data_IF_527413095941
#
_entry.id   IF_527413095941
#
_cell.length_a   1.000
_cell.length_b   1.000
_cell.length_c   1.000
_cell.angle_alpha   90.00
_cell.angle_beta   90.00
_cell.angle_gamma   90.00
#
_symmetry.space_group_name_H-M   'P 1'
#
loop_
_entity.id
_entity.type
_entity.pdbx_description
1 polymer ?
#
# COMPACT_ATOMS: atom_id res chain seq x y z
N UNK A 1 29.02 -1.24 -44.86
CA UNK A 1 28.72 -2.56 -43.90
C UNK A 1 28.94 -0.89 -42.74
N UNK A 2 27.62 -1.02 -42.36
CA UNK A 2 27.04 -0.25 -41.06
C UNK A 2 26.44 -1.07 -40.04
N UNK A 3 26.98 -0.98 -38.96
CA UNK A 3 26.73 -1.30 -37.64
C UNK A 3 25.52 -0.64 -37.22
N UNK A 4 24.51 -1.26 -37.34
CA UNK A 4 23.30 0.11 -36.25
C UNK A 4 23.35 -0.86 -35.07
N UNK A 5 24.03 -0.16 -34.01
CA UNK A 5 24.34 -0.54 -32.33
C UNK A 5 22.40 -0.40 -31.93
N UNK A 6 21.71 -1.27 -31.27
CA UNK A 6 20.42 -1.03 -30.71
C UNK A 6 21.19 -0.90 -29.32
N UNK A 7 20.53 0.49 -29.25
CA UNK A 7 20.49 1.41 -27.77
C UNK A 7 18.90 0.58 -27.40
N UNK A 8 19.41 -0.27 -25.86
CA UNK A 8 18.23 -0.95 -25.16
C UNK A 8 18.45 0.26 -24.19
N UNK A 9 17.03 0.62 -23.89
CA UNK A 9 16.28 1.57 -23.22
C UNK A 9 15.73 0.53 -21.77
N UNK A 10 16.71 0.75 -20.85
CA UNK A 10 16.41 -0.07 -19.49
C UNK A 10 15.46 1.25 -18.88
N UNK A 11 14.05 0.48 -18.46
CA UNK A 11 13.44 1.06 -18.01
C UNK A 11 13.75 1.32 -16.52
N UNK A 12 14.10 2.30 -16.11
CA UNK A 12 14.91 2.59 -14.66
C UNK A 12 13.65 2.41 -13.75
N UNK A 13 13.21 1.42 -13.19
CA UNK A 13 11.55 1.18 -12.06
C UNK A 13 12.08 2.96 -10.89
N UNK A 14 10.77 3.93 -10.71
CA UNK A 14 11.49 4.76 -9.63
C UNK A 14 11.46 3.90 -8.12
N UNK A 15 12.76 3.18 -8.24
CA UNK A 15 12.82 3.01 -6.86
C UNK A 15 12.90 4.55 -6.05
N UNK A 16 12.26 5.25 -5.13
CA UNK A 16 12.35 5.71 -4.23
C UNK A 16 13.38 5.42 -3.43
N UNK A 17 14.10 4.61 -3.34
CA UNK A 17 15.86 4.52 -2.85
C UNK A 17 15.47 4.97 -1.34
N UNK A 18 15.06 4.89 -0.61
CA UNK A 18 14.91 4.90 0.74
C UNK A 18 16.53 4.08 1.33
N UNK A 19 17.87 5.45 1.23
CA UNK A 19 19.34 4.49 1.55
C UNK A 19 19.43 3.95 3.03
N UNK A 20 18.91 2.88 3.84
CA UNK A 20 19.52 2.98 4.81
C UNK A 20 21.04 3.06 4.50
N UNK A 21 21.37 3.74 5.68
CA UNK A 21 22.58 3.94 5.65
C UNK A 21 23.37 2.74 6.14
N UNK A 22 24.53 2.01 5.40
CA UNK A 22 24.75 0.34 6.34
C UNK A 22 25.76 1.19 7.20
N UNK A 23 25.89 0.99 7.82
CA UNK A 23 27.43 1.07 9.02
C UNK A 23 27.44 -0.41 8.57
N UNK A 24 28.87 -0.29 8.42
CA UNK A 24 29.79 -1.77 8.21
C UNK A 24 30.09 -1.87 9.33
N UNK A 25 29.55 -2.87 10.16
CA UNK A 25 30.14 -3.76 11.60
C UNK A 25 30.16 -5.36 11.00
N UNK A 26 31.48 -6.05 11.06
CA UNK A 26 31.98 -7.08 10.83
C UNK A 26 30.62 -8.42 11.61
N UNK A 27 30.73 -9.38 10.53
CA UNK A 27 29.65 -10.16 10.52
C UNK A 27 29.71 -11.53 11.53
N UNK A 28 29.31 -11.48 12.57
CA UNK A 28 28.72 -12.72 13.79
C UNK A 28 27.86 -13.38 12.71
N UNK A 29 27.81 -15.03 12.84
CA UNK A 29 26.59 -15.75 11.95
C UNK A 29 25.79 -16.38 13.40
N UNK A 30 24.41 -16.40 12.91
CA UNK A 30 23.48 -16.55 13.67
C UNK A 30 22.25 -15.42 14.06
N UNK A 31 21.16 -14.94 12.99
CA UNK A 31 20.51 -13.70 13.07
C UNK A 31 19.09 -14.61 11.85
N UNK A 32 18.33 -15.24 12.77
CA UNK A 32 17.41 -15.93 11.79
C UNK A 32 16.90 -14.96 11.42
N UNK A 33 16.32 -15.00 9.49
CA UNK A 33 15.76 -14.34 8.60
C UNK A 33 14.44 -14.31 9.10
N UNK A 34 13.83 -12.61 8.98
CA UNK A 34 12.32 -12.25 9.32
C UNK A 34 11.52 -12.69 7.78
N UNK A 35 10.90 -13.54 7.72
CA UNK A 35 9.98 -14.26 7.20
C UNK A 35 9.05 -12.67 6.38
N UNK A 36 8.56 -11.77 7.14
CA UNK A 36 7.43 -10.55 6.54
C UNK A 36 8.55 -10.00 5.00
N UNK A 37 9.75 -9.93 5.17
CA UNK A 37 10.26 -9.15 4.57
C UNK A 37 10.52 -9.99 2.80
N UNK A 38 10.22 -10.85 2.95
CA UNK A 38 9.90 -11.54 1.80
C UNK A 38 8.63 -11.80 0.76
N UNK A 39 7.49 -11.53 1.48
CA UNK A 39 6.03 -11.54 1.14
C UNK A 39 6.25 -10.56 -0.27
N UNK A 40 6.71 -9.70 -0.53
CA UNK A 40 7.50 -8.70 -1.67
C UNK A 40 8.16 -9.20 -3.25
N UNK A 41 8.88 -10.55 -2.55
CA UNK A 41 9.34 -11.02 -3.50
C UNK A 41 9.84 -12.49 -3.96
N UNK A 42 8.77 -12.75 -3.47
CA UNK A 42 8.83 -14.41 -4.02
C UNK A 42 7.95 -14.35 -5.56
N UNK A 43 8.62 -13.86 -6.13
CA UNK A 43 8.63 -14.63 -7.67
C UNK A 43 8.60 -15.53 -8.01
N UNK A 44 7.80 -16.54 -7.76
CA UNK A 44 8.17 -18.15 -8.09
C UNK A 44 6.54 -18.89 -7.81
N UNK A 45 6.16 -18.48 -7.27
CA UNK A 45 4.85 -19.21 -7.52
C UNK A 45 3.05 -18.40 -7.91
N UNK A 46 3.29 -17.51 -8.39
CA UNK A 46 2.35 -16.21 -8.37
C UNK A 46 1.29 -16.59 -9.58
N UNK A 47 1.57 -17.50 -10.39
CA UNK A 47 0.77 -18.81 -11.43
C UNK A 47 -0.26 -19.28 -10.94
N UNK A 48 -0.10 -20.07 -10.09
CA UNK A 48 -1.25 -20.73 -9.69
C UNK A 48 -2.67 -20.23 -9.18
N UNK A 49 -2.46 -18.76 -8.03
CA UNK A 49 -3.01 -18.41 -7.38
C UNK A 49 -4.23 -17.40 -7.72
N UNK A 50 -3.92 -16.92 -9.02
CA UNK A 50 -4.47 -15.65 -9.54
C UNK A 50 -5.80 -16.48 -10.37
N UNK A 51 -6.36 -17.52 -11.02
CA UNK A 51 -7.01 -18.19 -12.17
C UNK A 51 -8.68 -18.72 -11.17
N UNK A 52 -8.62 -18.27 -9.80
CA UNK A 52 -10.29 -18.45 -9.27
C UNK A 52 -11.20 -17.59 -9.71
N UNK A 53 -12.17 -17.77 -10.46
CA UNK A 53 -13.44 -16.94 -10.47
C UNK A 53 -14.30 -16.94 -9.19
N UNK A 54 -14.12 -16.19 -8.13
CA UNK A 54 -15.29 -15.94 -6.94
C UNK A 54 -16.32 -16.28 -7.64
N UNK A 55 -17.41 -15.72 -8.35
CA UNK A 55 -18.32 -16.07 -8.78
C UNK A 55 -18.72 -17.51 -8.70
N UNK A 56 -17.65 -18.39 -8.97
CA UNK A 56 -18.06 -19.95 -9.35
C UNK A 56 -17.87 -21.03 -7.78
N UNK A 57 -17.12 -19.92 -6.47
CA UNK A 57 -17.06 -20.58 -5.59
C UNK A 57 -18.22 -20.54 -4.61
N UNK A 58 -18.37 -21.40 -3.64
CA UNK A 58 -19.63 -21.25 -2.28
C UNK A 58 -18.89 -21.09 -1.17
N UNK A 59 -19.48 -19.50 -0.60
CA UNK A 59 -18.59 -19.38 0.29
C UNK A 59 -19.66 -19.02 1.67
N UNK A 60 -19.58 -19.99 2.48
CA UNK A 60 -20.35 -20.17 3.37
C UNK A 60 -20.14 -19.30 4.30
N UNK A 61 -21.31 -18.78 5.26
CA UNK A 61 -21.85 -17.59 6.29
C UNK A 61 -21.12 -17.84 7.57
N UNK A 62 -21.59 -19.06 7.44
CA UNK A 62 -20.96 -19.79 9.33
C UNK A 62 -20.56 -21.17 8.91
N UNK A 63 -19.63 -22.13 9.92
CA UNK A 63 -19.72 -23.54 9.78
C UNK A 63 -19.35 -23.86 11.46
N UNK A 64 -20.18 -25.13 12.18
CA UNK A 64 -19.90 -25.55 12.89
C UNK A 64 -18.80 -26.13 13.43
N UNK A 65 -17.79 -25.80 12.82
CA UNK A 65 -16.21 -26.23 12.89
C UNK A 65 -15.32 -25.08 13.40
N UNK A 66 -15.70 -24.31 13.21
CA UNK A 66 -15.37 -22.81 12.98
C UNK A 66 -14.80 -22.76 14.68
N UNK A 67 -13.54 -22.34 15.05
CA UNK A 67 -12.77 -22.49 16.46
C UNK A 67 -13.57 -20.87 17.12
N UNK A 68 -14.00 -20.58 18.49
CA UNK A 68 -14.04 -19.35 18.87
C UNK A 68 -13.20 -18.41 18.71
N UNK A 69 -13.40 -17.54 18.60
CA UNK A 69 -12.62 -16.59 18.72
C UNK A 69 -12.93 -14.96 19.70
N UNK A 70 -11.64 -14.57 20.32
CA UNK A 70 -12.40 -13.99 21.58
C UNK A 70 -12.53 -12.18 20.80
N UNK A 71 -13.08 -11.52 21.37
CA UNK A 71 -13.71 -10.01 21.06
C UNK A 71 -12.02 -9.11 21.63
N UNK A 72 -11.24 -9.71 21.56
CA UNK A 72 -9.94 -8.63 22.27
C UNK A 72 -8.96 -8.42 20.89
N UNK A 73 -8.06 -7.55 21.25
CA UNK A 73 -7.30 -6.86 20.29
C UNK A 73 -5.89 -6.79 20.56
N UNK A 74 -4.82 -7.64 20.47
CA UNK A 74 -5.19 -8.59 19.54
C UNK A 74 -5.81 -9.97 19.29
N UNK A 75 -6.88 -10.55 18.56
CA UNK A 75 -7.53 -11.75 18.65
C UNK A 75 -7.18 -12.67 19.21
N UNK A 76 -7.80 -13.57 19.99
CA UNK A 76 -6.93 -15.28 20.12
C UNK A 76 -7.87 -15.99 19.37
N UNK A 77 -7.50 -16.89 19.32
CA UNK A 77 -8.47 -18.39 18.61
C UNK A 77 -8.24 -19.66 19.98
N UNK A 78 -9.94 -20.22 20.02
CA UNK A 78 -10.04 -21.34 21.00
C UNK A 78 -10.41 -22.57 20.16
N UNK A 79 -9.49 -23.66 19.36
CA UNK A 79 -9.94 -24.87 18.85
C UNK A 79 -11.15 -25.64 19.68
N UNK A 80 -12.36 -26.39 18.45
CA UNK A 80 -13.16 -27.09 18.88
C UNK A 80 -12.58 -28.44 18.50
N UNK A 81 -11.81 -28.35 18.34
CA UNK A 81 -11.11 -30.03 17.36
C UNK A 81 -12.13 -30.28 16.30
N UNK A 82 -12.74 -29.46 15.69
CA UNK A 82 -13.63 -29.92 14.30
C UNK A 82 -12.52 -29.63 12.77
N UNK A 83 -12.79 -30.58 11.92
CA UNK A 83 -11.86 -30.60 10.60
C UNK A 83 -12.54 -29.13 9.86
N UNK A 84 -11.52 -28.38 9.37
CA UNK A 84 -10.93 -27.37 8.13
C UNK A 84 -12.31 -27.20 7.53
N UNK A 85 -13.53 -26.54 7.27
CA UNK A 85 -14.56 -26.72 6.35
C UNK A 85 -13.75 -26.43 4.76
N UNK A 86 -14.74 -27.44 4.11
CA UNK A 86 -14.45 -27.51 2.60
C UNK A 86 -14.52 -26.16 1.81
N UNK A 87 -15.48 -25.69 2.31
CA UNK A 87 -15.78 -24.57 1.26
C UNK A 87 -15.37 -23.03 2.44
N UNK A 88 -14.81 -21.85 1.06
CA UNK A 88 -14.37 -21.00 1.60
C UNK A 88 -15.29 -20.63 2.73
N UNK A 89 -15.30 -20.16 4.36
CA UNK A 89 -16.39 -19.80 5.07
C UNK A 89 -15.70 -18.28 5.81
N UNK A 90 -16.71 -17.43 5.49
CA UNK A 90 -16.91 -15.93 6.10
C UNK A 90 -17.69 -15.71 6.87
N UNK A 91 -17.29 -15.66 8.08
CA UNK A 91 -17.88 -15.56 9.48
C UNK A 91 -18.18 -14.06 9.64
N UNK A 92 -18.73 -13.04 9.81
CA UNK A 92 -18.92 -11.43 10.34
C UNK A 92 -19.08 -11.91 11.79
N UNK A 93 -17.97 -11.13 12.40
CA UNK A 93 -17.77 -11.68 13.58
C UNK A 93 -18.26 -9.83 14.17
N UNK A 94 -18.00 -9.06 13.60
CA UNK A 94 -18.51 -7.24 13.05
C UNK A 94 -18.85 -6.73 12.34
N UNK A 95 -19.95 -6.50 12.45
CA UNK A 95 -20.36 -5.57 11.16
C UNK A 95 -20.25 -4.06 11.18
N UNK A 96 -19.75 -3.49 10.00
CA UNK A 96 -20.17 -2.12 9.86
C UNK A 96 -20.92 -1.67 8.30
N UNK A 97 -21.57 -1.77 8.33
CA UNK A 97 -22.23 -1.47 7.18
C UNK A 97 -22.69 -0.20 6.55
N UNK A 98 -21.93 1.01 7.64
CA UNK A 98 -21.67 2.16 6.73
C UNK A 98 -20.44 2.51 5.93
N UNK A 99 -19.38 1.46 6.37
CA UNK A 99 -17.68 1.30 5.80
C UNK A 99 -18.24 1.70 4.22
N UNK A 100 -17.52 1.95 3.60
CA UNK A 100 -17.31 1.70 1.79
C UNK A 100 -17.52 -0.29 2.03
N UNK A 101 -18.09 -0.56 0.72
CA UNK A 101 -17.65 -2.14 0.46
C UNK A 101 -16.71 -2.33 -0.36
N UNK A 102 -15.90 -3.22 -0.03
CA UNK A 102 -15.15 -3.76 -0.64
C UNK A 102 -15.26 -4.15 -2.22
N UNK A 103 -14.59 -3.78 -3.28
CA UNK A 103 -14.63 -4.33 -4.29
C UNK A 103 -13.88 -5.37 -4.98
N UNK A 104 -13.83 -6.38 -6.40
CA UNK A 104 -12.04 -6.77 -6.93
C UNK A 104 -11.95 -5.87 -7.36
N UNK A 105 -10.53 -6.08 -7.26
CA UNK A 105 -9.53 -5.33 -7.70
C UNK A 105 -8.81 -3.93 -6.79
N UNK A 106 -10.15 -3.75 -5.63
CA UNK A 106 -9.47 -2.94 -4.48
C UNK A 106 -8.25 -3.28 -4.09
N UNK A 107 -7.52 -2.18 -3.36
CA UNK A 107 -6.44 -1.99 -2.47
C UNK A 107 -7.25 -1.95 -0.75
N UNK A 108 -6.93 -3.12 -0.02
CA UNK A 108 -7.23 -2.95 1.07
C UNK A 108 -5.74 -3.24 2.10
N UNK A 109 -6.49 -2.08 2.90
CA UNK A 109 -5.70 -2.21 4.53
C UNK A 109 -6.50 -2.45 5.80
N UNK A 110 -5.66 -3.66 6.17
CA UNK A 110 -6.00 -4.18 7.72
C UNK A 110 -5.47 -4.51 8.41
N UNK A 111 -5.65 -5.21 9.56
CA UNK A 111 -5.17 -5.48 10.79
C UNK A 111 -5.64 -6.78 10.83
N UNK A 112 -4.73 -8.02 10.64
CA UNK A 112 -5.02 -9.31 11.25
C UNK A 112 -4.21 -10.52 11.55
N UNK A 113 -4.62 -11.76 11.68
CA UNK A 113 -3.39 -12.68 12.19
C UNK A 113 -4.31 -14.39 11.70
N UNK A 114 -3.30 -14.64 11.22
CA UNK A 114 -3.41 -15.55 10.65
C UNK A 114 -2.42 -17.19 11.46
N UNK A 115 -3.62 -18.35 11.46
CA UNK A 115 -3.07 -19.60 11.99
C UNK A 115 -3.28 -20.85 10.95
N UNK A 116 -2.24 -21.47 10.96
CA UNK A 116 -2.64 -22.94 10.75
C UNK A 116 -3.56 -23.68 10.91
N UNK A 117 -4.97 -24.01 10.40
CA UNK A 117 -6.00 -25.34 10.73
C UNK A 117 -4.83 -26.51 11.36
N UNK A 118 -5.04 -26.29 12.86
CA UNK A 118 -4.50 -27.39 13.87
C UNK A 118 -4.83 -27.10 14.94
N UNK A 119 -5.59 -28.25 15.80
CA UNK A 119 -5.93 -28.31 17.13
C UNK A 119 -5.06 -27.87 18.32
N UNK A 120 -3.64 -28.20 17.37
CA UNK A 120 -2.57 -27.31 18.58
C UNK A 120 -1.72 -26.87 18.57
N UNK A 121 -2.20 -25.52 17.20
CA UNK A 121 -1.97 -24.22 16.83
C UNK A 121 -2.14 -23.05 17.77
N UNK A 122 -1.90 -22.59 18.87
CA UNK A 122 -2.29 -21.57 19.21
C UNK A 122 -1.49 -20.66 18.75
N UNK A 123 -0.11 -20.54 18.29
CA UNK A 123 0.41 -19.57 17.70
C UNK A 123 0.45 -19.27 16.48
N UNK A 124 0.29 -17.75 15.70
CA UNK A 124 -0.46 -17.34 14.76
C UNK A 124 1.02 -17.77 13.61
N UNK A 125 0.93 -18.05 12.58
CA UNK A 125 2.30 -18.07 11.76
C UNK A 125 2.21 -16.72 11.01
N UNK A 126 1.69 -15.69 11.37
CA UNK A 126 1.82 -14.29 10.41
C UNK A 126 0.67 -13.55 11.30
N UNK A 127 1.46 -12.34 11.94
CA UNK A 127 0.02 -10.96 12.42
C UNK A 127 0.48 -9.62 12.40
N UNK A 128 -0.36 -8.71 11.99
CA UNK A 128 -0.10 -7.92 12.12
C UNK A 128 0.25 -7.04 12.91
N UNK A 129 -0.98 -7.52 13.89
CA UNK A 129 -0.72 -6.82 15.52
C UNK A 129 0.86 -7.26 15.75
N UNK A 130 1.04 -7.81 16.06
CA UNK A 130 2.79 -8.65 16.29
C UNK A 130 3.56 -7.08 15.63
N UNK A 131 3.44 -7.10 14.04
CA UNK A 131 4.23 -5.86 13.57
C UNK A 131 4.05 -4.83 14.09
N UNK A 132 3.10 -4.28 14.53
CA UNK A 132 2.23 -3.02 15.32
C UNK A 132 1.59 -2.13 14.51
N UNK A 133 1.71 -2.16 13.25
CA UNK A 133 0.92 -1.83 11.84
C UNK A 133 -0.09 -2.65 11.46
N UNK A 134 -0.80 -1.89 10.75
CA UNK A 134 -1.95 -2.93 9.63
C UNK A 134 -1.13 -3.20 8.47
N UNK A 135 -1.24 -3.87 7.62
CA UNK A 135 -0.77 -3.83 6.27
C UNK A 135 -1.85 -4.12 4.92
N UNK A 136 -1.26 -3.68 4.30
CA UNK A 136 -2.08 -3.16 2.68
C UNK A 136 -1.86 -3.49 1.51
N UNK A 137 -2.52 -4.43 0.90
CA UNK A 137 -2.02 -5.38 0.13
C UNK A 137 -3.47 -4.92 -1.41
N UNK A 138 -2.83 -5.11 -2.27
CA UNK A 138 -3.67 -5.26 -3.77
C UNK A 138 -4.40 -6.43 -3.50
N UNK A 139 -6.00 -6.51 -3.50
CA UNK A 139 -6.55 -8.43 -3.45
C UNK A 139 -6.17 -8.97 -4.57
N UNK A 140 -5.98 -8.06 -5.80
CA UNK A 140 -5.07 -9.26 -6.89
C UNK A 140 -3.83 -9.91 -6.75
N UNK A 141 -3.57 -9.48 -5.50
CA UNK A 141 -1.72 -10.15 -5.20
C UNK A 141 -1.98 -10.92 -3.88
N UNK A 142 -2.90 -11.14 -3.39
CA UNK A 142 -3.45 -12.14 -2.28
C UNK A 142 -3.75 -13.28 -2.15
N UNK A 143 -3.86 -14.54 -1.85
CA UNK A 143 -4.33 -15.24 -2.01
C UNK A 143 -5.78 -15.54 -2.07
N UNK A 144 -6.40 -16.62 -3.03
CA UNK A 144 -8.10 -16.36 -3.71
C UNK A 144 -8.79 -16.42 -2.31
N UNK A 145 -8.39 -16.97 -1.24
CA UNK A 145 -9.04 -17.20 0.26
C UNK A 145 -9.66 -15.69 0.44
N UNK A 146 -8.45 -14.44 0.67
CA UNK A 146 -8.19 -13.61 0.73
C UNK A 146 -9.60 -13.12 0.01
N UNK A 147 -8.73 -12.96 -1.55
CA UNK A 147 -9.54 -11.89 -2.03
C UNK A 147 -11.16 -12.05 -2.66
N UNK A 148 -11.38 -13.61 -2.49
CA UNK A 148 -13.13 -13.98 -2.56
C UNK A 148 -14.00 -13.49 -1.24
N UNK A 149 -12.62 -13.72 0.03
CA UNK A 149 -13.65 -13.52 1.37
C UNK A 149 -13.83 -12.36 1.85
N UNK A 150 -13.02 -11.26 1.38
CA UNK A 150 -13.34 -9.70 1.25
C UNK A 150 -14.22 -8.73 0.31
N UNK A 151 -14.55 -9.51 -0.81
CA UNK A 151 -15.35 -8.92 -1.81
C UNK A 151 -16.75 -9.15 -1.35
N UNK A 152 -17.46 -7.68 -1.16
CA UNK A 152 -18.83 -7.74 -0.63
C UNK A 152 -18.96 -7.20 1.14
N UNK A 153 -17.89 -7.28 1.52
CA UNK A 153 -17.71 -6.96 2.89
C UNK A 153 -17.80 -5.43 3.04
N UNK A 154 -17.29 -4.90 4.38
CA UNK A 154 -17.20 -3.35 3.47
C UNK A 154 -16.09 -2.76 5.36
N UNK A 155 -15.48 -1.99 4.67
CA UNK A 155 -14.90 -1.37 5.41
C UNK A 155 -15.10 -0.97 7.30
N UNK A 156 -14.23 -1.27 8.12
CA UNK A 156 -14.96 -1.78 9.60
C UNK A 156 -15.40 -2.79 10.09
N UNK A 157 -15.66 -3.50 9.30
CA UNK A 157 -15.87 -5.22 9.14
C UNK A 157 -14.84 -5.50 10.10
N UNK A 158 -15.25 -6.67 10.86
CA UNK A 158 -14.17 -7.90 10.94
C UNK A 158 -14.91 -9.20 11.02
N UNK A 159 -13.78 -10.24 10.28
CA UNK A 159 -14.23 -11.43 9.61
C UNK A 159 -13.56 -12.34 10.13
N UNK A 160 -13.87 -13.41 10.18
CA UNK A 160 -13.49 -14.90 10.49
C UNK A 160 -13.53 -15.64 9.37
N UNK A 161 -12.39 -15.63 8.58
CA UNK A 161 -12.16 -16.52 7.46
C UNK A 161 -11.25 -17.74 7.29
N UNK A 162 -12.08 -18.82 7.31
CA UNK A 162 -11.44 -20.18 7.23
C UNK A 162 -11.24 -20.46 5.59
N UNK A 163 -10.00 -20.87 5.36
CA UNK A 163 -9.44 -20.75 3.68
C UNK A 163 -9.18 -22.31 3.75
N UNK A 164 -9.88 -23.23 3.53
CA UNK A 164 -9.46 -24.54 2.11
C UNK A 164 -8.12 -24.26 1.39
N UNK A 165 -7.30 -25.62 1.70
CA UNK A 165 -5.83 -25.50 1.33
C UNK A 165 -5.44 -25.02 0.10
N UNK A 166 -6.71 -25.78 -1.07
CA UNK A 166 -6.84 -24.75 -2.38
C UNK A 166 -6.74 -23.46 -2.39
N UNK A 167 -7.28 -22.81 -1.52
CA UNK A 167 -7.78 -21.68 -1.95
C UNK A 167 -6.59 -20.64 -1.14
N UNK A 168 -5.64 -21.27 -0.31
CA UNK A 168 -4.42 -20.53 0.21
C UNK A 168 -2.94 -21.30 -0.38
N UNK A 169 -2.07 -21.50 0.42
CA UNK A 169 -0.69 -21.91 -0.26
C UNK A 169 -0.70 -23.76 -1.22
N UNK A 170 -1.73 -24.15 -0.53
CA UNK A 170 -1.79 -25.88 -0.80
C UNK A 170 -1.54 -26.71 0.37
N UNK A 171 -1.56 -28.05 0.08
CA UNK A 171 -1.44 -28.35 0.88
C UNK A 171 0.64 -29.19 1.18
N UNK A 172 1.13 -28.83 -0.01
CA UNK A 172 2.35 -29.19 -0.44
C UNK A 172 3.47 -27.57 -0.35
N UNK A 173 2.77 -26.47 0.44
CA UNK A 173 3.73 -25.55 0.82
C UNK A 173 5.40 -25.56 0.50
N UNK A 174 5.91 -24.53 -0.60
CA UNK A 174 6.99 -24.29 -0.26
C UNK A 174 7.54 -23.95 1.32
N UNK A 175 9.51 -23.45 1.58
CA UNK A 175 9.39 -23.30 2.63
C UNK A 175 9.02 -21.99 2.96
N UNK A 176 8.72 -21.75 3.93
CA UNK A 176 8.43 -20.43 4.23
C UNK A 176 7.36 -19.79 4.00
N UNK A 177 6.22 -20.78 3.75
CA UNK A 177 4.65 -20.84 3.39
C UNK A 177 3.87 -21.59 4.58
N UNK A 178 2.63 -21.09 4.83
CA UNK A 178 2.21 -22.23 6.00
C UNK A 178 1.20 -23.09 4.61
N UNK A 179 1.16 -24.11 5.19
CA UNK A 179 0.54 -25.64 4.23
C UNK A 179 -0.55 -25.82 5.27
N UNK A 180 -1.55 -26.49 4.10
CA UNK A 180 -2.96 -26.76 4.39
C UNK A 180 -3.98 -25.46 4.52
N UNK A 181 -5.05 -25.66 5.21
CA UNK A 181 -6.22 -24.89 5.43
C UNK A 181 -5.72 -24.02 6.54
N UNK A 182 -6.15 -22.76 6.21
CA UNK A 182 -5.70 -21.53 7.03
C UNK A 182 -7.04 -20.94 7.29
N UNK A 183 -6.93 -20.45 9.07
CA UNK A 183 -7.77 -19.61 9.60
C UNK A 183 -7.14 -17.82 9.75
N UNK A 184 -7.80 -17.11 9.81
CA UNK A 184 -7.48 -15.54 9.66
C UNK A 184 -8.74 -14.97 10.66
N UNK A 185 -8.31 -14.26 11.28
CA UNK A 185 -9.59 -12.81 11.98
C UNK A 185 -8.92 -11.75 11.08
N UNK A 186 -9.69 -10.92 10.33
CA UNK A 186 -9.21 -9.87 9.50
C UNK A 186 -10.38 -8.68 9.90
N UNK A 187 -9.61 -7.39 10.66
CA UNK A 187 -10.33 -6.29 11.04
C UNK A 187 -10.03 -5.44 8.80
N UNK A 188 -11.07 -4.99 9.24
CA UNK A 188 -11.05 -4.25 7.19
C UNK A 188 -11.00 -2.71 7.81
N UNK A 189 -9.61 -2.00 7.84
CA UNK A 189 -9.28 -0.79 8.52
C UNK A 189 -9.40 0.22 7.47
N UNK A 190 -9.23 -0.08 5.89
CA UNK A 190 -9.46 0.72 4.74
C UNK A 190 -9.69 -0.08 3.13
N UNK A 191 -10.28 0.58 2.23
CA UNK A 191 -10.17 0.25 1.30
C UNK A 191 -10.66 1.12 -0.25
N UNK A 192 -9.67 1.11 -1.01
CA UNK A 192 -9.64 1.68 -2.28
C UNK A 192 -9.47 1.11 -3.50
N UNK A 193 -10.00 2.05 -4.48
CA UNK A 193 -9.48 1.05 -5.70
C UNK A 193 -8.43 2.34 -6.72
N UNK A 194 -7.72 2.03 -6.84
CA UNK A 194 -6.58 2.50 -7.81
C UNK A 194 -6.95 3.43 -8.93
N UNK A 195 -7.88 2.90 -9.71
CA UNK A 195 -8.54 3.66 -11.29
C UNK A 195 -9.71 4.66 -10.70
N UNK A 196 -10.06 4.24 -9.51
CA UNK A 196 -10.72 5.81 -9.23
C UNK A 196 -10.25 6.53 -8.25
N UNK A 197 -8.97 6.28 -7.67
CA UNK A 197 -8.27 7.26 -7.30
C UNK A 197 -8.31 8.76 -8.26
N UNK A 198 -7.81 8.61 -9.85
CA UNK A 198 -6.90 9.16 -10.50
C UNK A 198 -8.37 10.26 -10.76
N UNK A 199 -7.67 11.51 -10.44
CA UNK A 199 -8.77 12.56 -10.46
C UNK A 199 -9.15 13.46 -9.20
N UNK A 200 -8.80 12.51 -8.36
CA UNK A 200 -9.48 12.65 -6.56
C UNK A 200 -8.73 14.31 -6.31
N UNK A 201 -7.85 15.49 -6.95
CA UNK A 201 -7.73 16.46 -6.71
C UNK A 201 -8.90 17.87 -7.52
N UNK A 202 -9.56 16.82 -8.51
CA UNK A 202 -10.44 17.51 -9.43
C UNK A 202 -11.38 18.37 -8.60
N UNK A 203 -11.98 18.33 -7.20
CA UNK A 203 -12.87 19.19 -6.56
C UNK A 203 -12.05 20.23 -5.43
N UNK A 204 -10.43 20.19 -5.78
CA UNK A 204 -9.94 20.96 -4.86
C UNK A 204 -10.36 22.50 -5.13
N UNK A 205 -10.22 23.48 -4.02
CA UNK A 205 -10.36 24.98 -4.11
C UNK A 205 -8.88 24.94 -4.84
N UNK A 206 -8.36 25.77 -5.67
CA UNK A 206 -7.44 26.79 -5.56
C UNK A 206 -6.93 27.86 -4.27
N UNK A 207 -5.96 28.01 -4.52
CA UNK A 207 -5.24 28.53 -3.57
C UNK A 207 -5.44 29.98 -4.47
N UNK A 208 -5.39 31.17 -3.85
CA UNK A 208 -5.05 32.90 -4.84
C UNK A 208 -4.47 33.60 -3.75
N UNK A 209 -3.41 34.41 -3.91
CA UNK A 209 -3.44 33.98 -5.56
C UNK A 209 -2.23 33.04 -5.50
N UNK A 210 -2.03 32.58 -6.86
CA UNK A 210 -1.09 31.13 -6.84
C UNK A 210 -0.15 31.32 -6.28
N UNK A 211 0.49 30.52 -5.36
CA UNK A 211 1.57 30.31 -4.37
C UNK A 211 2.84 29.53 -5.22
N UNK A 212 2.91 28.62 -6.20
CA UNK A 212 3.52 28.26 -6.87
C UNK A 212 4.64 29.60 -7.78
N UNK A 213 2.96 30.41 -8.42
CA UNK A 213 3.97 31.55 -8.78
C UNK A 213 4.95 32.27 -8.13
N UNK A 214 4.51 32.63 -6.87
CA UNK A 214 4.78 33.43 -5.91
C UNK A 214 6.11 32.85 -5.36
N UNK A 215 6.08 31.58 -5.26
CA UNK A 215 7.55 31.28 -5.32
C UNK A 215 8.57 30.93 -6.66
N UNK A 216 7.68 31.15 -7.82
CA UNK A 216 8.92 31.58 -9.20
C UNK A 216 8.90 30.02 -9.62
N UNK A 217 7.64 29.06 -9.26
CA UNK A 217 7.98 27.64 -10.16
C UNK A 217 6.71 28.02 -11.32
N UNK A 218 6.13 27.67 -12.31
CA UNK A 218 5.75 27.36 -13.10
C UNK A 218 4.71 25.98 -13.08
N UNK A 219 3.48 25.69 -12.26
CA UNK A 219 3.09 24.58 -12.34
C UNK A 219 1.35 24.58 -12.96
N UNK A 220 1.33 24.19 -14.07
CA UNK A 220 0.24 24.39 -14.70
C UNK A 220 -0.70 22.66 -14.64
N UNK A 221 -1.91 23.02 -15.75
CA UNK A 221 -2.92 21.87 -16.20
C UNK A 221 -3.90 21.64 -14.96
N UNK A 222 -4.89 21.19 -15.21
CA UNK A 222 -6.30 21.18 -14.69
C UNK A 222 -6.27 20.17 -13.65
N UNK A 223 -6.89 20.35 -12.23
CA UNK A 223 -7.02 20.06 -11.20
C UNK A 223 -7.59 18.20 -11.64
N UNK A 224 -7.28 17.20 -10.86
CA UNK A 224 -7.70 15.74 -11.45
C UNK A 224 -6.87 15.11 -12.84
N UNK A 225 -6.03 16.03 -13.33
CA UNK A 225 -5.11 15.46 -14.14
C UNK A 225 -4.09 15.86 -14.15
N UNK A 226 -3.04 15.16 -14.78
CA UNK A 226 -1.58 15.29 -15.07
C UNK A 226 -1.25 16.79 -14.88
N UNK A 227 -0.37 17.15 -13.93
CA UNK A 227 -0.32 18.79 -13.96
C UNK A 227 1.12 18.68 -15.08
N UNK A 228 1.60 20.14 -15.24
CA UNK A 228 3.06 20.58 -15.99
C UNK A 228 4.23 20.86 -15.18
N UNK A 229 4.96 21.12 -14.61
CA UNK A 229 6.41 21.39 -13.71
C UNK A 229 7.34 21.98 -14.35
N UNK A 230 7.15 23.42 -14.25
CA UNK A 230 8.66 24.29 -15.04
C UNK A 230 9.37 24.56 -13.95
N UNK A 231 10.32 24.37 -13.98
CA UNK A 231 11.54 25.15 -13.23
C UNK A 231 12.37 26.07 -14.00
N UNK A 232 11.87 27.33 -13.76
CA UNK A 232 13.15 28.70 -14.41
C UNK A 232 14.54 28.40 -13.89
N UNK A 233 15.26 28.90 -14.93
CA UNK A 233 16.50 28.77 -14.03
C UNK A 233 17.51 29.70 -13.06
N UNK A 234 16.69 30.76 -12.84
CA UNK A 234 16.99 31.31 -11.61
C UNK A 234 16.42 31.46 -10.32
N UNK A 235 15.14 30.08 -10.11
CA UNK A 235 15.13 30.10 -9.38
C UNK A 235 15.84 29.21 -8.22
N UNK A 236 15.84 29.55 -7.29
CA UNK A 236 16.70 29.18 -6.03
C UNK A 236 16.50 27.49 -5.59
N UNK A 237 17.54 26.91 -5.98
CA UNK A 237 17.24 25.28 -5.38
C UNK A 237 17.27 25.09 -3.79
N UNK A 238 16.37 24.53 -3.34
CA UNK A 238 15.44 24.16 -1.45
C UNK A 238 16.82 24.42 -0.66
N UNK A 239 16.93 24.99 0.51
CA UNK A 239 17.91 24.31 1.49
C UNK A 239 17.10 23.58 2.67
N UNK A 240 15.95 23.66 2.83
CA UNK A 240 14.72 23.05 3.24
C UNK A 240 13.36 22.10 2.73
N UNK A 241 13.18 21.15 3.41
CA UNK A 241 12.11 20.75 2.82
C UNK A 241 10.38 21.46 3.02
N UNK A 242 9.79 21.76 1.85
CA UNK A 242 8.82 22.56 2.00
C UNK A 242 7.28 21.60 1.31
N UNK A 243 6.20 22.00 1.66
CA UNK A 243 4.74 21.53 1.06
C UNK A 243 4.13 22.70 0.65
N UNK A 244 4.05 23.38 -0.64
CA UNK A 244 3.14 24.73 -1.08
C UNK A 244 1.66 24.22 -1.40
N UNK A 245 0.67 23.91 -0.67
CA UNK A 245 -0.74 23.67 -1.15
C UNK A 245 -0.93 24.73 -2.02
N UNK A 246 -1.07 24.24 -3.34
CA UNK A 246 -1.35 24.81 -4.86
C UNK A 246 -3.11 24.92 -5.00
N UNK A 247 -3.70 23.88 -4.59
CA UNK A 247 -5.27 23.56 -3.86
C UNK A 247 -5.48 22.88 -3.07
N UNK A 248 -6.86 23.41 -2.20
CA UNK A 248 -6.99 22.27 -0.99
C UNK A 248 -8.07 21.39 -1.08
N UNK A 249 -7.89 20.17 -0.54
CA UNK A 249 -9.16 19.07 -1.07
C UNK A 249 -9.54 19.67 0.75
N UNK A 250 -10.78 18.68 0.35
CA UNK A 250 -11.49 18.29 1.66
C UNK A 250 -11.39 17.43 2.11
N UNK A 251 -10.86 16.20 1.95
CA UNK A 251 -11.15 14.63 2.44
C UNK A 251 -10.26 14.86 3.97
N UNK A 252 -9.74 13.76 4.51
CA UNK A 252 -9.04 13.16 5.41
C UNK A 252 -7.89 14.10 5.75
N UNK A 253 -7.23 14.33 6.27
CA UNK A 253 -5.60 15.13 6.33
C UNK A 253 -4.65 13.85 6.78
N UNK A 254 -3.81 13.99 6.40
CA UNK A 254 -2.17 13.52 6.21
C UNK A 254 -2.10 13.57 8.18
N UNK A 255 -1.74 12.44 8.68
CA UNK A 255 -1.19 12.20 9.99
C UNK A 255 0.10 11.58 10.16
N UNK A 256 0.42 11.45 11.15
CA UNK A 256 2.12 10.48 11.39
C UNK A 256 2.13 9.58 11.33
N UNK A 257 0.38 8.37 10.86
CA UNK A 257 0.29 7.23 10.96
C UNK A 257 -0.67 6.87 9.50
N UNK A 258 -0.61 7.64 8.60
CA UNK A 258 -1.76 7.68 7.61
C UNK A 258 -0.96 6.82 6.41
N UNK A 259 -1.46 5.89 5.82
CA UNK A 259 -0.65 5.37 4.03
C UNK A 259 -1.28 6.40 3.18
N UNK A 260 -0.61 6.74 2.83
CA UNK A 260 -0.80 7.72 1.46
C UNK A 260 -0.66 7.40 0.44
N UNK A 261 -1.64 7.35 -0.46
CA UNK A 261 -1.84 7.54 -2.27
C UNK A 261 -1.43 8.62 -2.95
N UNK A 262 -0.29 8.85 -3.83
CA UNK A 262 0.12 9.97 -4.34
C UNK A 262 0.19 9.57 -5.82
N UNK A 263 -0.55 10.75 -6.83
CA UNK A 263 0.75 11.27 -8.03
C UNK A 263 0.75 11.77 -8.11
N UNK A 264 2.21 11.98 -8.79
CA UNK A 264 3.15 13.40 -8.81
C UNK A 264 3.96 13.48 -10.02
N UNK A 265 4.49 14.31 -10.96
CA UNK A 265 5.04 15.01 -11.76
C UNK A 265 6.26 15.27 -10.97
N UNK A 266 7.51 14.73 -11.02
CA UNK A 266 8.86 15.46 -10.62
C UNK A 266 9.76 15.93 -11.49
N UNK A 267 10.69 17.03 -10.95
CA UNK A 267 12.31 17.28 -11.92
C UNK A 267 12.95 17.45 -11.34
N UNK A 268 13.88 17.21 -11.33
CA UNK A 268 15.68 17.89 -11.00
C UNK A 268 15.69 18.89 -11.19
N UNK A 269 16.05 20.15 -10.12
CA UNK A 269 16.81 21.42 -10.71
C UNK A 269 17.55 21.43 -11.72
N UNK A 270 18.04 20.94 -12.37
CA UNK A 270 19.47 20.80 -13.67
C UNK A 270 18.17 20.15 -14.77
N UNK A 271 16.65 20.14 -14.47
CA UNK A 271 16.11 19.51 -15.98
C UNK A 271 16.32 18.12 -16.18
N UNK A 272 17.46 17.34 -15.73
CA UNK A 272 18.26 16.08 -16.52
C UNK A 272 17.18 15.41 -16.67
N UNK A 273 16.27 14.84 -14.79
CA UNK A 273 15.43 13.66 -14.97
C UNK A 273 14.04 14.36 -14.56
N UNK A 274 13.09 13.93 -15.77
CA UNK A 274 11.87 14.40 -15.30
C UNK A 274 10.63 12.90 -15.71
N UNK A 275 9.67 12.54 -14.71
CA UNK A 275 9.15 11.98 -14.54
C UNK A 275 7.80 11.87 -13.78
N UNK A 276 6.55 11.05 -13.70
CA UNK A 276 5.39 11.13 -14.16
C UNK A 276 4.93 9.78 -13.92
N UNK A 277 4.22 9.51 -12.76
CA UNK A 277 3.65 8.29 -12.15
C UNK A 277 1.79 8.24 -12.72
N UNK A 278 1.56 9.73 -13.69
CA UNK A 278 0.25 9.55 -14.64
C UNK A 278 0.68 9.05 -15.60
N UNK A 279 1.74 8.99 -16.04
CA UNK A 279 2.16 8.47 -17.48
C UNK A 279 2.62 6.52 -17.64
N UNK A 280 3.09 6.41 -16.15
CA UNK A 280 3.47 4.69 -15.54
C UNK A 280 1.94 4.42 -15.15
N UNK A 281 0.47 4.84 -14.88
CA UNK A 281 -0.64 4.46 -13.98
C UNK A 281 -0.08 3.86 -12.64
N UNK A 282 0.49 4.36 -12.68
CA UNK A 282 1.33 3.56 -11.02
C UNK A 282 1.60 4.94 -10.08
N UNK A 283 0.35 4.51 -9.05
CA UNK A 283 0.98 5.75 -8.07
C UNK A 283 1.57 5.01 -6.93
N UNK A 284 2.20 6.24 -6.04
CA UNK A 284 3.13 5.99 -5.10
C UNK A 284 2.43 5.77 -3.69
N UNK A 285 2.15 4.81 -2.67
CA UNK A 285 2.04 4.76 -1.50
C UNK A 285 2.98 4.54 -0.87
N UNK A 286 2.80 5.93 0.63
CA UNK A 286 3.76 5.99 0.99
C UNK A 286 2.81 6.09 2.46
N UNK A 287 4.17 5.04 3.93
CA UNK A 287 3.82 5.28 5.10
C UNK A 287 4.04 6.25 5.67
N UNK A 288 3.25 7.17 6.29
CA UNK A 288 4.08 8.31 6.84
C UNK A 288 4.62 7.74 8.32
N UNK A 289 4.15 6.45 9.07
CA UNK A 289 5.15 6.01 10.11
C UNK A 289 6.44 5.78 9.58
N UNK A 290 6.49 5.72 8.84
CA UNK A 290 8.12 5.03 8.28
C UNK A 290 8.65 6.03 7.43
N UNK A 291 8.37 6.97 7.28
CA UNK A 291 8.98 8.15 6.46
C UNK A 291 9.72 9.04 7.23
N UNK A 292 10.63 9.67 6.37
CA UNK A 292 11.98 10.08 7.25
C UNK A 292 11.85 12.13 7.07
N UNK A 293 12.18 12.80 7.51
CA UNK A 293 11.84 14.28 8.10
C UNK A 293 11.52 14.56 6.84
N UNK A 294 11.97 14.33 5.32
CA UNK A 294 11.62 15.53 4.65
C UNK A 294 10.13 15.57 4.17
N UNK A 295 9.69 14.12 3.77
CA UNK A 295 8.21 14.22 3.61
C UNK A 295 7.28 14.69 4.87
N UNK A 296 7.75 14.29 5.86
CA UNK A 296 6.81 15.00 7.20
C UNK A 296 5.78 16.14 6.63
N UNK A 297 6.70 17.14 6.17
CA UNK A 297 6.08 18.36 5.58
C UNK A 297 4.65 18.22 4.93
N UNK A 298 4.27 17.00 4.77
CA UNK A 298 2.65 16.67 3.96
C UNK A 298 1.57 16.16 5.20
N UNK A 299 2.17 16.41 6.45
CA UNK A 299 1.53 16.30 7.80
C UNK A 299 0.41 17.20 7.75
N UNK A 300 -0.94 17.27 7.68
CA UNK A 300 -1.91 17.94 7.92
C UNK A 300 -2.39 18.89 6.67
N UNK A 301 -1.80 17.76 5.22
CA UNK A 301 -2.72 18.22 4.22
C UNK A 301 -3.42 17.08 4.05
N UNK A 302 -4.78 17.51 3.35
CA UNK A 302 -5.88 17.04 3.20
C UNK A 302 -5.99 16.21 1.75
N UNK A 303 -6.76 14.97 1.72
CA UNK A 303 -7.14 14.25 1.02
C UNK A 303 -7.90 15.42 -0.58
N UNK A 304 -7.18 14.96 -1.22
CA UNK A 304 -7.59 15.75 -2.68
C UNK A 304 -6.97 17.23 -3.08
N UNK A 305 -5.77 17.33 -2.32
CA UNK A 305 -4.96 18.21 -2.56
C UNK A 305 -4.17 18.16 -3.46
N UNK A 306 -3.67 19.85 -3.87
CA UNK A 306 -2.42 19.50 -4.75
C UNK A 306 -1.34 20.63 -4.55
N UNK A 307 -0.17 19.57 -4.06
CA UNK A 307 0.83 20.38 -3.68
C UNK A 307 2.39 20.75 -4.02
N UNK A 308 2.73 21.57 -4.27
CA UNK A 308 4.02 21.72 -4.49
C UNK A 308 4.90 21.50 -3.53
N UNK A 309 5.73 19.91 -3.68
CA UNK A 309 6.71 19.74 -2.55
C UNK A 309 7.86 20.11 -3.44
N UNK A 310 8.80 20.52 -2.12
CA UNK A 310 10.22 20.84 -2.81
C UNK A 310 11.43 20.03 -1.79
N UNK A 311 12.28 19.28 -2.14
CA UNK A 311 13.31 18.61 -1.35
C UNK A 311 14.53 19.29 -1.92
N UNK A 312 15.32 19.65 -0.43
CA UNK A 312 17.24 19.73 -0.80
C UNK A 312 17.26 18.82 -1.63
N UNK A 313 18.52 18.93 -2.10
CA UNK A 313 19.88 18.13 -1.86
C UNK A 313 20.38 17.20 -1.14
N UNK A 314 20.76 16.33 -1.02
CA UNK A 314 21.72 15.88 0.39
C UNK A 314 22.70 16.18 0.89
N UNK A 315 23.02 16.41 2.01
CA UNK A 315 24.64 16.92 2.30
C UNK A 315 25.83 16.41 1.46
N UNK A 316 25.42 15.20 0.74
CA UNK A 316 26.68 14.27 0.37
C UNK A 316 26.51 14.41 -0.78
N UNK A 317 25.56 15.38 -1.68
CA UNK A 317 25.31 15.49 -2.89
C UNK A 317 25.21 14.58 -3.85
N UNK A 318 25.01 13.78 -3.67
CA UNK A 318 24.25 12.42 -4.11
C UNK A 318 23.59 12.28 -4.56
N UNK A 319 22.18 12.96 -3.78
CA UNK A 319 21.09 13.27 -3.76
C UNK A 319 20.61 14.78 -4.86
N UNK A 320 20.36 15.42 -5.85
CA UNK A 320 20.07 16.59 -6.40
C UNK A 320 18.78 16.82 -5.34
N UNK A 321 18.53 18.25 -5.67
CA UNK A 321 17.26 19.24 -5.42
C UNK A 321 16.35 18.55 -6.33
N UNK A 322 14.81 18.55 -5.54
CA UNK A 322 13.94 17.76 -6.51
C UNK A 322 12.52 18.64 -6.50
N UNK A 323 11.90 19.10 -7.07
CA UNK A 323 10.21 19.62 -6.90
C UNK A 323 9.48 18.44 -7.57
N UNK A 324 8.41 18.55 -6.99
CA UNK A 324 7.03 17.65 -7.11
C UNK A 324 5.93 18.54 -7.32
N UNK A 325 5.22 18.28 -8.31
CA UNK A 325 3.70 18.44 -7.98
C UNK A 325 2.80 16.90 -7.73
N UNK A 326 2.26 17.12 -6.86
CA UNK A 326 2.01 16.06 -6.24
C UNK A 326 0.28 16.37 -5.61
N UNK A 327 -0.55 15.02 -6.30
CA UNK A 327 -2.33 15.26 -5.44
C UNK A 327 -2.18 14.07 -4.80
N UNK A 328 -2.55 14.75 -3.88
CA UNK A 328 -2.93 13.59 -2.38
C UNK A 328 -4.53 12.48 -2.94
N UNK A 329 -4.38 11.86 -3.18
CA UNK A 329 -5.42 11.00 -4.32
C UNK A 329 -6.30 10.38 -2.86
N UNK A 330 -5.65 9.60 -2.09
CA UNK A 330 -6.00 9.01 -0.80
C UNK A 330 -5.29 8.50 0.07
N UNK A 331 -5.86 9.22 1.52
CA UNK A 331 -5.79 9.48 3.05
C UNK A 331 -6.16 8.19 3.74
N UNK A 332 -5.52 6.79 4.35
CA UNK A 332 -5.76 5.92 5.17
C UNK A 332 -5.53 6.42 6.55
N UNK A 333 -6.42 6.32 7.23
CA UNK A 333 -6.55 6.35 8.65
C UNK A 333 -5.32 5.35 9.21
#
# INVERSE_FOLDING_TARGET
VKNRRSVATAAAALALALSLGACSGAAKPGSEANPSAQASQAGGSQEQVQKVDCSTLTIDSDNESLPSISPDTPPTVTWNGGAAPANLTVKVLDSHEGGAEIQAGDVVTTSYIGWQWNEDSVSPFDSSFQRGEPATFPLEGVIAGWRCGLVGHHVGDRLEIAIPAQLAYGDNAQQGTPSGPLLFVVEVDDAYNLEALAGASADATPIEPDPAAAAGFEVGGELGKEPTLSIPADVAQPTESQAIVLARGSGPAITDNSNVVLNMVYSTFDGSIVQSTWQTGQPVTISMAQVQDPLKVLIGIPQGSRVLLLLPADQTQTKQAEAYVVDVDHVSP
#
